data_IF_430238027364
#
_entry.id   IF_430238027364
#
_cell.length_a   1.000
_cell.length_b   1.000
_cell.length_c   1.000
_cell.angle_alpha   90.00
_cell.angle_beta   90.00
_cell.angle_gamma   90.00
#
_symmetry.space_group_name_H-M   'P 1'
#
loop_
_entity.id
_entity.type
_entity.pdbx_description
1 polymer ?
#
# COMPACT_ATOMS: atom_id res chain seq x y z
N UNK A 1 12.92 -17.06 -16.41
CA UNK A 1 12.84 -15.71 -15.76
C UNK A 1 12.25 -15.52 -14.90
N UNK A 2 12.48 -15.15 -13.31
CA UNK A 2 12.09 -14.33 -12.61
C UNK A 2 11.08 -13.22 -13.26
N UNK A 3 10.09 -13.89 -12.57
CA UNK A 3 8.76 -13.13 -12.47
C UNK A 3 9.00 -11.63 -11.32
N UNK A 4 9.24 -10.48 -12.40
CA UNK A 4 9.14 -9.23 -11.41
C UNK A 4 7.76 -8.84 -10.72
N UNK A 5 7.69 -8.85 -9.17
CA UNK A 5 6.22 -8.55 -8.43
C UNK A 5 6.17 -6.83 -8.74
N UNK A 6 4.80 -6.93 -8.83
CA UNK A 6 4.94 -5.22 -8.70
C UNK A 6 3.89 -5.44 -7.24
N UNK A 7 4.67 -4.29 -6.70
CA UNK A 7 3.54 -3.80 -5.38
C UNK A 7 3.34 -2.48 -5.93
N UNK A 8 2.36 -2.35 -5.41
CA UNK A 8 1.12 -1.22 -5.16
C UNK A 8 0.99 -0.36 -3.74
N UNK A 9 1.71 0.53 -3.73
CA UNK A 9 1.64 1.46 -2.52
C UNK A 9 0.59 2.58 -2.59
N UNK A 10 -0.72 2.24 -1.13
CA UNK A 10 -1.54 3.81 -1.74
C UNK A 10 -1.27 4.35 -0.60
N UNK A 11 -1.20 5.43 -0.45
CA UNK A 11 -1.23 6.04 0.61
C UNK A 11 -2.09 7.96 0.43
N UNK A 12 -2.08 8.67 1.42
CA UNK A 12 -2.93 10.03 0.84
C UNK A 12 -2.53 10.96 1.97
N UNK A 13 -2.98 12.55 1.70
CA UNK A 13 -2.80 13.31 2.87
C UNK A 13 -1.18 13.66 2.40
N UNK A 14 -0.53 13.96 3.34
CA UNK A 14 1.11 14.34 3.54
C UNK A 14 1.93 12.88 2.82
N UNK A 15 1.49 11.99 2.41
CA UNK A 15 2.27 10.66 2.18
C UNK A 15 3.38 10.10 2.82
N UNK A 16 3.63 10.80 4.21
CA UNK A 16 4.54 10.44 4.48
C UNK A 16 4.70 8.93 5.37
N UNK A 17 3.78 7.98 5.39
CA UNK A 17 3.36 6.38 5.37
C UNK A 17 3.53 5.89 4.24
N UNK A 18 3.16 6.33 3.19
CA UNK A 18 3.57 6.13 2.16
C UNK A 18 4.90 6.19 1.67
N UNK A 19 5.48 7.20 1.98
CA UNK A 19 7.20 7.58 1.92
C UNK A 19 7.82 6.44 2.41
N UNK A 20 7.48 6.34 4.07
CA UNK A 20 8.64 5.52 4.89
C UNK A 20 8.17 4.06 4.15
N UNK A 21 7.10 3.61 3.67
CA UNK A 21 7.07 2.10 2.68
C UNK A 21 7.43 2.02 2.01
N UNK A 22 7.46 3.01 1.01
CA UNK A 22 8.79 2.94 -0.53
C UNK A 22 10.07 2.88 -0.06
N UNK A 23 10.54 3.36 0.73
CA UNK A 23 11.86 3.16 1.50
C UNK A 23 12.14 2.20 1.89
N UNK A 24 11.68 1.72 2.90
CA UNK A 24 11.42 0.40 3.22
C UNK A 24 11.97 -0.70 1.94
N UNK A 25 10.33 -0.91 1.43
CA UNK A 25 10.94 -2.22 0.50
C UNK A 25 11.48 -2.11 -0.44
N UNK A 26 12.25 -0.60 -0.54
CA UNK A 26 13.01 -0.49 -2.26
C UNK A 26 14.41 -0.75 -0.89
N UNK A 27 14.38 -0.76 0.08
CA UNK A 27 16.20 -0.79 0.51
C UNK A 27 15.50 -2.56 0.36
N UNK A 28 15.49 -3.14 1.30
CA UNK A 28 15.05 -4.74 1.27
C UNK A 28 14.60 -5.53 0.35
N UNK A 29 14.03 -5.13 -1.09
CA UNK A 29 13.13 -5.65 -1.98
C UNK A 29 13.99 -4.84 -3.55
N UNK A 30 14.81 -4.59 -3.17
CA UNK A 30 15.12 -4.09 -4.79
C UNK A 30 14.65 -4.45 -6.17
N UNK A 31 14.78 -5.28 -6.13
CA UNK A 31 14.07 -6.20 -7.31
C UNK A 31 12.54 -5.84 -7.73
N UNK A 32 11.76 -5.57 -6.35
CA UNK A 32 10.22 -5.10 -6.35
C UNK A 32 10.13 -3.63 -7.15
N UNK A 33 9.21 -4.26 -8.67
CA UNK A 33 8.63 -3.00 -8.64
C UNK A 33 7.53 -1.98 -7.75
N UNK A 34 7.84 -1.01 -7.47
CA UNK A 34 6.60 -0.31 -6.63
C UNK A 34 6.18 0.93 -7.32
N UNK A 35 4.96 0.95 -7.57
CA UNK A 35 3.76 1.84 -7.80
C UNK A 35 2.91 2.52 -6.57
N UNK A 36 3.63 3.99 -6.83
CA UNK A 36 3.02 4.42 -5.82
C UNK A 36 2.27 5.27 -6.19
N UNK A 37 0.97 5.27 -5.31
CA UNK A 37 -0.45 5.96 -5.89
C UNK A 37 -0.80 6.73 -4.32
N UNK A 38 -0.80 7.86 -4.81
CA UNK A 38 -1.29 9.20 -3.80
C UNK A 38 -2.72 9.35 -4.29
N UNK A 39 -3.37 9.84 -3.36
CA UNK A 39 -4.76 10.26 -3.44
C UNK A 39 -5.20 11.92 -3.83
N UNK A 40 -3.61 12.24 -3.61
CA UNK A 40 -3.31 13.61 -4.20
C UNK A 40 -1.66 14.12 -4.10
N UNK A 41 -1.59 14.98 -4.97
CA UNK A 41 -0.42 15.11 -6.05
C UNK A 41 0.55 15.40 -4.46
N UNK A 42 0.43 15.41 -3.45
CA UNK A 42 1.74 15.78 -2.56
C UNK A 42 1.83 14.67 -2.08
N UNK A 43 1.10 13.80 -2.04
CA UNK A 43 1.15 12.14 -1.17
C UNK A 43 2.34 11.35 -2.10
N UNK A 44 1.52 11.46 -3.69
CA UNK A 44 2.47 11.05 -5.05
C UNK A 44 3.97 11.46 -5.28
N UNK A 45 4.39 12.73 -4.45
CA UNK A 45 5.56 13.35 -4.50
C UNK A 45 6.59 13.05 -3.93
N UNK A 46 5.88 12.99 -2.98
CA UNK A 46 7.11 12.51 -1.33
C UNK A 46 6.98 10.74 -1.59
N UNK A 47 6.61 10.24 -2.12
CA UNK A 47 6.71 8.92 -2.64
C UNK A 47 7.54 8.46 -3.54
N UNK A 48 7.46 9.47 -4.97
CA UNK A 48 8.30 9.58 -5.79
C UNK A 48 10.05 9.84 -5.01
N UNK A 49 10.04 11.05 -4.64
CA UNK A 49 11.33 10.91 -3.59
C UNK A 49 12.29 10.19 -2.97
N UNK A 50 11.16 9.06 -2.96
CA UNK A 50 11.51 7.88 -1.58
C UNK A 50 11.89 6.92 -3.00
N UNK A 51 12.20 7.10 -3.97
CA UNK A 51 12.54 6.03 -4.93
C UNK A 51 11.44 4.61 -5.21
N UNK A 52 9.95 5.19 -5.56
CA UNK A 52 8.88 4.49 -6.15
C UNK A 52 9.76 4.62 -7.30
N UNK A 53 9.25 3.43 -8.26
CA UNK A 53 10.06 3.17 -9.98
C UNK A 53 8.64 3.92 -10.70
N UNK A 54 7.43 4.01 -9.84
CA UNK A 54 6.42 4.84 -10.78
C UNK A 54 5.50 5.30 -10.02
N UNK A 55 4.88 6.58 -10.09
CA UNK A 55 3.52 7.10 -9.79
C UNK A 55 2.77 7.20 -10.26
N UNK A 56 1.50 7.63 -9.32
CA UNK A 56 0.05 7.87 -10.00
C UNK A 56 -0.61 8.82 -9.21
N UNK A 57 -1.64 9.56 -9.79
CA UNK A 57 -2.36 10.25 -8.24
C UNK A 57 -3.81 10.35 -8.88
N UNK A 58 -4.85 9.71 -7.68
CA UNK A 58 -6.16 9.63 -7.58
C UNK A 58 -6.81 8.56 -7.86
N UNK A 59 -8.25 8.47 -8.24
CA UNK A 59 -8.78 7.56 -8.16
C UNK A 59 -8.98 6.46 -9.56
N UNK A 60 -9.06 6.87 -10.22
CA UNK A 60 -8.43 6.16 -11.46
C UNK A 60 -7.25 4.72 -11.31
N UNK A 61 -6.19 5.19 -11.30
CA UNK A 61 -5.14 4.77 -10.72
C UNK A 61 -5.01 3.62 -9.70
N UNK A 62 -5.92 3.96 -8.59
CA UNK A 62 -6.37 2.99 -7.66
C UNK A 62 -7.03 2.19 -8.40
N UNK A 63 -8.35 2.32 -9.08
CA UNK A 63 -8.82 1.36 -9.85
C UNK A 63 -7.99 0.09 -10.53
N UNK A 64 -6.96 0.77 -11.34
CA UNK A 64 -6.07 0.30 -12.66
C UNK A 64 -5.68 -0.66 -11.73
N UNK A 65 -4.43 -0.29 -10.95
CA UNK A 65 -3.30 -1.02 -9.59
C UNK A 65 -4.29 -1.85 -9.08
N UNK A 66 -5.36 -2.04 -9.23
CA UNK A 66 -5.91 -2.92 -8.16
C UNK A 66 -6.19 -4.70 -8.71
N UNK A 67 -6.36 -3.97 -10.58
CA UNK A 67 -6.58 -5.46 -11.35
C UNK A 67 -5.15 -5.82 -11.63
N UNK A 68 -3.88 -5.24 -11.56
CA UNK A 68 -2.82 -5.86 -12.05
C UNK A 68 -1.89 -5.66 -10.72
N UNK A 69 -1.52 -5.62 -9.53
CA UNK A 69 -0.92 -5.27 -8.73
C UNK A 69 -0.99 -6.87 -8.08
N UNK A 70 0.68 -7.44 -7.84
CA UNK A 70 0.66 -8.75 -6.82
C UNK A 70 0.49 -8.41 -5.03
N UNK A 71 0.67 -7.08 -4.76
CA UNK A 71 0.63 -6.75 -3.79
C UNK A 71 -0.05 -5.39 -3.68
N UNK A 72 -0.96 -5.10 -2.55
CA UNK A 72 -1.53 -3.69 -2.29
C UNK A 72 -1.03 -3.34 -0.80
N UNK A 73 -0.46 -2.57 -0.19
CA UNK A 73 0.43 -1.96 0.78
C UNK A 73 0.02 -0.32 1.33
N UNK A 74 -0.64 -0.41 2.40
CA UNK A 74 -0.77 0.86 2.82
C UNK A 74 -1.52 1.05 4.23
N UNK A 75 -2.55 2.33 4.47
CA UNK A 75 -3.14 2.74 5.47
C UNK A 75 -4.29 1.47 5.76
N UNK A 76 -5.24 1.42 6.78
CA UNK A 76 -6.37 0.19 6.55
C UNK A 76 -7.16 1.11 6.01
N UNK A 77 -7.33 2.43 6.24
CA UNK A 77 -8.24 3.06 5.37
C UNK A 77 -7.97 3.37 3.94
N UNK A 78 -7.56 2.51 3.10
CA UNK A 78 -7.40 2.35 1.78
C UNK A 78 -8.39 1.56 1.63
N UNK A 79 -9.00 0.64 1.93
CA UNK A 79 -10.48 -0.38 1.85
C UNK A 79 -11.74 0.37 2.48
N UNK A 80 -11.72 1.68 3.20
CA UNK A 80 -12.48 1.80 3.92
C UNK A 80 -13.05 3.77 3.14
N UNK A 81 -14.50 3.49 2.80
CA UNK A 81 -14.82 4.29 2.32
C UNK A 81 -15.11 5.78 2.92
N UNK A 82 -14.74 6.95 1.90
CA UNK A 82 -14.78 8.19 2.51
C UNK A 82 -13.43 8.32 3.69
N UNK A 83 -12.82 7.52 4.03
CA UNK A 83 -11.64 7.30 4.85
C UNK A 83 -10.63 8.94 4.49
N UNK A 84 -9.45 9.43 5.09
CA UNK A 84 -8.59 10.53 4.76
C UNK A 84 -9.23 11.55 4.39
N UNK A 85 -9.95 11.88 5.62
CA UNK A 85 -11.02 13.44 5.07
C UNK A 85 -12.07 13.04 3.36
N UNK A 86 -12.35 11.98 3.12
CA UNK A 86 -13.03 11.83 1.90
C UNK A 86 -12.02 11.41 0.73
N UNK A 87 -10.77 11.64 0.94
CA UNK A 87 -9.98 11.17 -0.14
C UNK A 87 -9.93 9.83 -0.55
N UNK A 88 -10.42 8.73 0.07
CA UNK A 88 -10.71 7.59 -0.35
C UNK A 88 -11.76 7.20 -0.96
N UNK A 89 -12.30 7.53 -2.22
CA UNK A 89 -13.56 7.54 -2.53
C UNK A 89 -14.25 6.10 -1.66
N UNK A 90 -15.62 5.93 -2.71
CA UNK A 90 -16.09 4.73 -2.15
C UNK A 90 -15.65 3.63 -3.66
N UNK A 91 -15.63 4.27 -4.84
CA UNK A 91 -14.75 3.70 -5.99
C UNK A 91 -13.52 2.78 -5.48
N UNK A 92 -12.70 3.91 -5.04
CA UNK A 92 -11.60 3.13 -4.65
C UNK A 92 -11.34 2.31 -3.44
N UNK A 93 -12.27 2.40 -2.19
CA UNK A 93 -12.12 1.33 -1.81
C UNK A 93 -12.73 -0.22 -1.85
N UNK A 94 -13.87 0.00 -2.71
CA UNK A 94 -14.41 -1.68 -3.14
C UNK A 94 -13.17 -2.09 -4.23
N UNK A 95 -12.63 -1.19 -4.82
CA UNK A 95 -11.39 -1.46 -6.23
C UNK A 95 -10.73 -2.35 -5.66
N UNK A 96 -9.78 -1.87 -4.68
CA UNK A 96 -8.88 -2.48 -3.39
C UNK A 96 -9.33 -3.41 -2.18
N UNK A 97 -10.79 -3.78 -2.23
CA UNK A 97 -11.02 -4.65 -1.27
C UNK A 97 -11.34 -5.88 -2.17
N UNK A 98 -11.97 -5.50 -3.29
CA UNK A 98 -12.29 -6.71 -4.39
C UNK A 98 -10.80 -7.44 -5.30
N UNK A 99 -9.90 -6.16 -4.66
CA UNK A 99 -8.61 -6.73 -5.54
C UNK A 99 -8.15 -8.53 -5.16
N UNK A 100 -7.57 -9.21 -6.51
CA UNK A 100 -7.07 -10.48 -6.53
C UNK A 100 -5.88 -10.45 -5.47
N UNK A 101 -4.84 -9.03 -5.37
CA UNK A 101 -3.45 -8.75 -4.96
C UNK A 101 -3.93 -9.39 -3.38
N UNK A 102 -2.65 -9.34 -2.90
CA UNK A 102 -2.90 -9.24 -1.45
C UNK A 102 -2.71 -8.73 -1.04
N UNK A 103 -3.45 -7.95 -0.14
CA UNK A 103 -3.82 -6.94 0.58
C UNK A 103 -2.93 -6.59 2.27
N UNK A 104 -1.79 -5.80 2.04
CA UNK A 104 -1.07 -5.58 3.44
C UNK A 104 -1.55 -4.11 4.07
N UNK A 105 -2.26 -4.22 5.42
CA UNK A 105 -2.56 -3.35 5.68
C UNK A 105 -2.41 -2.73 6.79
N UNK A 106 -1.70 -1.81 7.10
CA UNK A 106 -0.76 -0.72 8.26
C UNK A 106 -2.26 -0.31 9.11
N UNK A 107 -2.68 -1.13 10.36
CA UNK A 107 -3.85 -0.40 11.40
C UNK A 107 -3.76 0.95 11.74
N UNK A 108 -2.67 1.89 10.70
CA UNK A 108 -2.53 3.12 11.20
C UNK A 108 -4.64 4.05 10.89
N UNK A 109 -5.21 4.61 12.15
CA UNK A 109 -6.08 4.64 11.84
C UNK A 109 -6.50 5.98 12.50
N UNK A 110 -7.97 6.73 11.78
CA UNK A 110 -8.19 7.95 11.98
C UNK A 110 -9.87 7.21 11.37
N UNK A 111 -10.09 6.28 11.17
CA UNK A 111 -11.28 6.14 10.35
C UNK A 111 -12.41 5.62 11.16
N UNK A 112 -12.41 5.51 12.30
CA UNK A 112 -13.26 5.39 12.81
C UNK A 112 -13.38 3.95 13.17
N UNK A 113 -12.44 3.16 13.03
CA UNK A 113 -12.88 1.72 13.35
C UNK A 113 -11.45 1.05 14.52
N UNK A 114 -11.95 0.25 15.14
CA UNK A 114 -11.19 -0.40 15.76
C UNK A 114 -10.85 -1.82 15.31
N UNK A 115 -9.89 -1.86 15.68
CA UNK A 115 -9.54 -3.81 15.08
C UNK A 115 -8.91 -4.40 16.68
N UNK A 116 -9.79 -5.36 16.70
CA UNK A 116 -9.52 -6.04 18.28
C UNK A 116 -8.66 -7.03 17.92
N UNK A 117 -7.72 -7.57 19.18
CA UNK A 117 -6.31 -7.75 19.10
C UNK A 117 -5.20 -6.62 18.44
N UNK A 118 -5.32 -5.88 17.83
CA UNK A 118 -4.03 -4.64 17.66
C UNK A 118 -3.09 -4.58 18.94
N UNK A 119 -1.98 -4.77 18.66
CA UNK A 119 -0.87 -3.89 19.37
C UNK A 119 -0.80 -2.68 19.00
N UNK A 120 -0.34 -2.08 20.22
CA UNK A 120 0.46 -0.37 20.17
C UNK A 120 1.80 -0.43 19.31
N UNK A 121 1.83 -0.72 18.58
CA UNK A 121 3.77 -0.72 18.11
C UNK A 121 3.76 0.95 17.06
N UNK A 122 5.16 1.29 17.26
CA UNK A 122 5.22 2.65 16.60
C UNK A 122 5.10 2.20 14.91
N UNK A 123 5.31 3.35 14.26
CA UNK A 123 5.52 3.05 12.89
C UNK A 123 6.50 2.34 12.55
N UNK A 124 7.68 2.43 12.84
CA UNK A 124 8.87 1.31 12.53
C UNK A 124 8.64 0.03 12.72
N UNK A 125 8.06 -0.31 13.73
CA UNK A 125 7.20 -1.85 13.85
C UNK A 125 6.71 -2.31 12.85
N UNK A 126 5.62 -1.36 12.90
CA UNK A 126 4.17 -1.69 11.66
C UNK A 126 4.82 -1.87 10.36
N UNK A 127 5.88 -1.34 9.85
CA UNK A 127 6.41 -1.59 8.90
C UNK A 127 7.69 -2.66 8.53
N UNK A 128 8.34 -2.99 9.51
CA UNK A 128 9.16 -4.01 9.88
C UNK A 128 8.50 -5.70 9.45
N UNK A 129 6.76 -5.13 10.36
CA UNK A 129 5.84 -6.23 10.12
C UNK A 129 5.37 -6.44 8.56
N UNK A 130 5.09 -5.84 8.32
CA UNK A 130 4.82 -5.28 6.99
C UNK A 130 5.87 -5.92 5.73
N UNK A 131 6.82 -5.28 5.92
CA UNK A 131 8.20 -6.04 5.22
C UNK A 131 8.35 -8.06 5.37
N UNK A 132 7.73 -8.35 6.51
CA UNK A 132 8.06 -9.37 7.21
C UNK A 132 6.64 -10.61 6.68
N UNK A 133 5.37 -9.84 6.28
CA UNK A 133 4.52 -9.95 5.39
C UNK A 133 4.55 -10.43 4.33
N UNK A 134 5.28 -9.22 3.34
CA UNK A 134 5.76 -9.22 2.18
C UNK A 134 6.64 -10.36 1.81
N UNK A 135 8.13 -10.44 2.21
CA UNK A 135 8.67 -11.96 2.49
C UNK A 135 7.70 -12.98 2.35
N UNK A 136 6.90 -13.37 3.58
CA UNK A 136 6.48 -14.60 3.09
C UNK A 136 5.37 -14.82 1.68
N UNK A 137 4.79 -13.33 1.63
CA UNK A 137 3.96 -13.66 -0.13
C UNK A 137 5.01 -13.65 -1.16
N UNK A 138 6.69 -13.30 -1.01
CA UNK A 138 7.48 -13.52 -2.26
C UNK A 138 7.90 -15.01 -2.03
N UNK A 139 8.24 -15.46 -0.97
CA UNK A 139 8.55 -17.11 -0.58
C UNK A 139 7.45 -18.09 -0.77
N UNK A 140 5.98 -17.75 -1.25
CA UNK A 140 5.12 -18.78 -1.53
C UNK A 140 5.01 -19.05 -2.49
N UNK A 141 4.88 -20.39 -2.89
CA UNK A 141 4.62 -20.37 -4.33
C UNK A 141 3.18 -20.00 -4.97
N UNK A 142 3.08 -19.94 -6.67
CA UNK A 142 2.55 -18.86 -7.02
C UNK A 142 0.79 -19.69 -6.94
N UNK A 143 0.61 -20.49 -7.03
CA UNK A 143 -0.25 -21.53 -6.52
C UNK A 143 -0.79 -21.10 -5.17
N UNK A 144 0.03 -21.52 -4.57
CA UNK A 144 -0.66 -20.86 -3.19
C UNK A 144 -1.32 -19.40 -2.83
N UNK A 145 -1.19 -18.51 -3.88
CA UNK A 145 -1.60 -16.94 -3.49
C UNK A 145 -2.83 -16.80 -3.98
#
# INVERSE_FOLDING_TARGET
METTHTVAIIDGQGGSLGKSLVEAIKARFPQVKVLAIGTNSLAASAMLRSGADAIATGENPVVVAARTADLIVGPLGIITADALHGEITPTMAVAVAQSRAHKILLPISKCNVSIVGRQDLSLGEMISLALEDIQSFLDSPPHAR
#
